data_IF_157549534793
#
_entry.id   IF_157549534793
#
_cell.length_a   1.000
_cell.length_b   1.000
_cell.length_c   1.000
_cell.angle_alpha   90.00
_cell.angle_beta   90.00
_cell.angle_gamma   90.00
#
_symmetry.space_group_name_H-M   'P 1'
#
loop_
_entity.id
_entity.type
_entity.pdbx_description
1 polymer ?
#
# COMPACT_ATOMS: atom_id res chain seq x y z
N UNK A 1 -11.26 -4.61 8.07
CA UNK A 1 -11.67 -6.01 7.90
C UNK A 1 -10.33 -6.87 7.78
N UNK A 2 -10.29 -8.55 7.85
CA UNK A 2 -9.35 -9.00 7.81
C UNK A 2 -9.06 -8.89 5.90
N UNK A 3 -7.40 -8.55 5.86
CA UNK A 3 -7.20 -8.65 5.01
C UNK A 3 -7.29 -10.49 4.36
N UNK A 4 -6.58 -10.52 2.96
CA UNK A 4 -6.92 -12.13 2.26
C UNK A 4 -6.20 -12.95 3.32
N UNK A 5 -6.69 -14.39 3.03
CA UNK A 5 -6.59 -15.36 4.07
C UNK A 5 -5.14 -15.68 4.44
N UNK A 6 -4.30 -15.57 3.46
CA UNK A 6 -2.83 -15.32 3.13
C UNK A 6 -2.12 -15.10 4.46
N UNK A 7 -2.61 -13.50 4.99
CA UNK A 7 -2.42 -12.67 5.90
C UNK A 7 -2.20 -13.16 6.88
N UNK A 8 -3.00 -14.59 7.15
CA UNK A 8 -3.12 -15.27 8.65
C UNK A 8 -2.27 -16.17 9.34
N UNK A 9 -0.81 -15.31 8.76
CA UNK A 9 0.71 -16.65 9.22
C UNK A 9 1.09 -16.34 10.35
N UNK A 10 1.28 -14.90 10.86
CA UNK A 10 1.66 -14.37 11.79
C UNK A 10 0.54 -14.11 13.11
N UNK A 11 1.10 -14.26 14.13
CA UNK A 11 0.53 -13.96 15.25
C UNK A 11 -0.32 -12.64 15.47
N UNK A 12 0.15 -11.58 14.96
CA UNK A 12 -0.68 -10.54 15.05
C UNK A 12 -1.64 -10.48 13.77
N UNK A 13 -2.84 -10.28 14.12
CA UNK A 13 -3.95 -10.14 12.73
C UNK A 13 -3.72 -8.97 12.15
N UNK A 14 -3.71 -9.52 10.86
CA UNK A 14 -4.36 -8.51 9.28
C UNK A 14 -5.46 -7.70 9.70
N UNK A 15 -4.65 -6.21 9.13
CA UNK A 15 -6.08 -5.08 9.76
C UNK A 15 -6.21 -4.46 8.73
N UNK A 16 -6.74 -3.99 7.78
CA UNK A 16 -7.23 -2.83 6.57
C UNK A 16 -8.08 -2.07 7.48
N UNK A 17 -7.46 -0.96 7.56
CA UNK A 17 -8.19 0.18 7.57
C UNK A 17 -8.37 0.61 6.68
N UNK A 18 -9.98 1.47 7.12
CA UNK A 18 -10.09 2.08 5.96
C UNK A 18 -10.84 3.43 6.74
N UNK A 19 -10.40 4.92 6.28
CA UNK A 19 -10.55 6.17 6.99
C UNK A 19 -11.21 7.39 5.38
N UNK A 20 -12.93 7.47 5.78
CA UNK A 20 -13.48 8.32 4.88
C UNK A 20 -13.54 9.41 5.74
N UNK A 21 -12.99 10.70 4.50
CA UNK A 21 -13.41 12.03 4.28
C UNK A 21 -13.95 12.42 3.71
N UNK A 22 -14.92 13.15 3.96
CA UNK A 22 -16.22 13.82 2.79
C UNK A 22 -16.32 14.90 3.25
N UNK A 23 -15.62 15.82 2.27
CA UNK A 23 -15.38 17.21 2.32
C UNK A 23 -16.17 18.19 1.27
N UNK A 24 -16.47 17.02 0.48
CA UNK A 24 -17.60 17.65 -0.62
C UNK A 24 -18.95 17.45 -0.38
N UNK A 25 -19.18 18.87 -1.23
CA UNK A 25 -20.57 19.30 -0.85
C UNK A 25 -21.37 18.81 -2.07
N UNK A 26 -20.39 18.23 -2.76
CA UNK A 26 -21.61 17.50 -4.06
C UNK A 26 -21.94 16.44 -3.89
N UNK A 27 -22.99 15.60 -3.72
CA UNK A 27 -23.84 14.35 -3.50
C UNK A 27 -22.73 13.25 -4.09
N UNK A 28 -22.50 14.18 -6.32
CA UNK A 28 -21.92 12.84 -6.55
C UNK A 28 -20.43 13.05 -7.14
N UNK A 29 -19.83 13.83 -6.25
CA UNK A 29 -18.38 13.52 -6.16
C UNK A 29 -17.77 12.44 -5.81
N UNK A 30 -17.02 11.92 -6.68
CA UNK A 30 -16.42 10.37 -6.65
C UNK A 30 -15.09 10.79 -5.60
N UNK A 31 -15.05 9.49 -4.81
CA UNK A 31 -13.47 10.00 -4.19
C UNK A 31 -11.92 9.65 -4.58
N UNK A 32 -10.88 10.19 -4.61
CA UNK A 32 -9.95 10.29 -4.31
C UNK A 32 -9.40 8.81 -3.36
N UNK A 33 -8.93 7.96 -3.98
CA UNK A 33 -8.45 6.65 -2.83
C UNK A 33 -7.19 6.65 -3.07
N UNK A 34 -6.45 6.70 -1.82
CA UNK A 34 -5.01 6.47 -1.96
C UNK A 34 -4.90 5.09 -0.71
N UNK A 35 -3.72 4.47 -1.12
CA UNK A 35 -4.04 2.98 -0.54
C UNK A 35 -2.33 3.09 -0.29
N UNK A 36 -2.34 2.56 1.26
CA UNK A 36 -0.84 3.14 1.89
C UNK A 36 -0.64 1.11 2.15
N UNK A 37 1.00 0.80 1.31
CA UNK A 37 1.22 -0.37 2.30
C UNK A 37 1.37 -0.42 3.88
N UNK A 38 1.30 -1.29 4.54
CA UNK A 38 1.15 -1.10 6.04
C UNK A 38 1.97 -2.31 6.65
N UNK A 39 3.27 -2.61 6.13
CA UNK A 39 3.99 -3.89 6.52
C UNK A 39 4.26 -3.44 7.94
N UNK A 40 4.29 -3.85 9.13
CA UNK A 40 4.50 -3.19 10.15
C UNK A 40 5.89 -4.01 10.51
N UNK A 41 6.21 -4.85 10.12
CA UNK A 41 7.40 -5.02 10.25
C UNK A 41 7.74 -6.27 8.97
N UNK A 42 8.58 -6.25 8.13
CA UNK A 42 8.69 -7.27 7.32
C UNK A 42 10.55 -7.68 7.27
N UNK A 43 10.30 -8.76 7.59
CA UNK A 43 11.63 -9.81 7.69
C UNK A 43 11.51 -10.54 6.48
N UNK A 44 10.63 -10.79 5.45
CA UNK A 44 11.10 -11.26 4.24
C UNK A 44 10.17 -12.41 4.16
N UNK A 45 10.17 -13.53 5.23
CA UNK A 45 9.28 -14.49 5.68
C UNK A 45 10.19 -15.60 5.43
N UNK A 46 9.19 -16.77 4.95
CA UNK A 46 10.43 -17.84 4.20
C UNK A 46 11.34 -17.35 3.43
N UNK A 47 11.29 -16.18 2.74
CA UNK A 47 12.92 -15.95 1.70
C UNK A 47 12.99 -14.62 2.83
N UNK A 48 13.88 -14.97 3.70
CA UNK A 48 14.21 -13.87 5.01
C UNK A 48 15.19 -13.11 4.46
N UNK A 49 15.34 -12.20 4.76
CA UNK A 49 16.19 -11.25 4.52
C UNK A 49 17.92 -11.26 5.18
N UNK A 50 18.51 -10.92 5.14
CA UNK A 50 19.77 -10.60 5.99
C UNK A 50 19.70 -9.87 7.52
N UNK A 51 20.31 -10.50 8.48
CA UNK A 51 20.34 -9.49 9.08
C UNK A 51 20.99 -7.49 9.25
N UNK A 52 21.77 -7.82 8.33
CA UNK A 52 22.00 -6.01 8.26
C UNK A 52 21.01 -5.28 7.84
N UNK A 53 20.79 -4.38 8.65
CA UNK A 53 19.69 -3.06 8.89
C UNK A 53 18.21 -3.57 8.63
N UNK A 54 17.94 -4.88 8.99
CA UNK A 54 16.71 -5.54 9.36
C UNK A 54 15.87 -4.46 10.16
N UNK A 55 16.56 -4.24 10.89
CA UNK A 55 15.48 -3.63 12.03
C UNK A 55 15.17 -1.93 11.25
N UNK A 56 15.53 -1.59 10.33
CA UNK A 56 15.19 -0.85 9.43
C UNK A 56 13.41 -1.02 8.77
N UNK A 57 13.08 -2.44 8.55
CA UNK A 57 12.06 -2.76 7.88
C UNK A 57 10.67 -2.76 8.81
N UNK A 58 10.88 -2.33 10.27
CA UNK A 58 9.79 -1.25 10.52
C UNK A 58 9.39 -0.19 9.79
N UNK A 59 10.06 0.42 9.02
CA UNK A 59 9.41 1.27 7.88
C UNK A 59 9.15 0.97 6.50
N UNK A 60 8.43 -0.21 6.95
CA UNK A 60 7.85 -1.24 5.16
C UNK A 60 6.33 -1.13 5.81
N UNK A 61 5.77 -0.09 6.73
CA UNK A 61 4.73 0.96 6.70
C UNK A 61 4.60 2.04 6.76
N UNK A 62 5.40 3.06 5.96
CA UNK A 62 5.86 4.10 5.68
C UNK A 62 4.95 4.71 4.60
N UNK A 63 4.20 3.70 3.57
CA UNK A 63 3.63 3.80 2.61
C UNK A 63 1.93 4.10 3.14
N UNK A 64 1.26 3.18 4.47
CA UNK A 64 0.56 3.81 5.32
C UNK A 64 0.29 4.88 6.02
N UNK A 65 1.64 5.24 6.67
CA UNK A 65 2.05 6.64 6.91
C UNK A 65 1.77 7.67 6.54
N UNK A 66 1.94 7.75 5.55
CA UNK A 66 2.16 9.08 4.08
C UNK A 66 0.49 8.91 4.22
N UNK A 67 -0.09 7.69 3.77
CA UNK A 67 -1.71 7.69 3.76
C UNK A 67 -2.10 8.22 4.72
N UNK A 68 -1.86 8.36 5.92
CA UNK A 68 -2.78 8.62 7.40
C UNK A 68 -2.27 10.07 7.52
N UNK A 69 -1.25 10.51 7.16
CA UNK A 69 -0.78 11.60 7.03
C UNK A 69 -1.42 13.04 6.35
N UNK A 70 -1.69 12.36 5.20
CA UNK A 70 -2.32 12.82 3.83
C UNK A 70 -4.08 13.15 4.64
N UNK A 71 -4.12 11.79 5.00
CA UNK A 71 -5.85 12.52 5.90
C UNK A 71 -5.86 12.56 6.80
N UNK A 72 -4.75 13.63 7.51
CA UNK A 72 -5.02 14.04 8.85
C UNK A 72 -4.82 15.53 8.53
N UNK A 73 -3.88 15.90 7.42
CA UNK A 73 -3.90 17.00 6.52
C UNK A 73 -5.24 17.39 6.18
N UNK A 74 -5.91 16.45 5.29
CA UNK A 74 -7.57 16.85 4.34
C UNK A 74 -8.16 17.07 5.49
N UNK A 75 -8.54 16.55 7.13
CA UNK A 75 -9.59 17.28 7.67
C UNK A 75 -8.95 18.10 8.50
N UNK A 76 -8.01 18.38 8.46
CA UNK A 76 -7.28 20.06 9.11
C UNK A 76 -7.81 21.19 8.38
N UNK A 77 -7.54 20.90 6.90
CA UNK A 77 -7.56 22.01 5.87
C UNK A 77 -9.00 22.37 5.77
N UNK A 78 -9.74 20.87 5.86
CA UNK A 78 -11.34 20.85 5.51
C UNK A 78 -11.36 20.70 4.09
N UNK A 79 -10.78 20.25 3.85
CA UNK A 79 -10.57 19.87 1.89
C UNK A 79 -12.12 20.14 1.23
N UNK A 80 -12.72 20.91 0.45
CA UNK A 80 -13.57 20.48 -0.14
C UNK A 80 -13.69 19.21 -1.17
N UNK A 81 -13.27 18.15 -0.90
CA UNK A 81 -12.85 16.63 -1.87
C UNK A 81 -13.43 15.44 -0.84
N UNK A 82 -13.96 14.68 -1.30
CA UNK A 82 -13.98 13.50 -0.83
C UNK A 82 -12.41 13.06 -1.27
N UNK A 83 -12.15 11.85 -0.15
CA UNK A 83 -11.18 11.05 0.10
C UNK A 83 -11.27 9.86 1.15
N UNK A 84 -10.89 8.53 0.15
CA UNK A 84 -10.68 7.45 1.35
C UNK A 84 -9.20 7.09 1.61
N UNK A 85 -8.48 7.12 2.89
CA UNK A 85 -7.32 6.42 2.66
C UNK A 85 -7.94 4.74 2.83
N UNK A 86 -6.71 4.20 2.86
CA UNK A 86 -6.81 2.37 2.71
C UNK A 86 -5.42 2.44 3.53
N UNK A 87 -5.26 2.16 4.73
CA UNK A 87 -3.89 1.52 5.30
C UNK A 87 -3.78 0.18 5.44
N UNK A 88 -2.68 -0.90 4.69
CA UNK A 88 -3.38 -2.27 4.73
C UNK A 88 -2.43 -2.87 5.30
N UNK A 89 -2.90 -2.77 6.70
CA UNK A 89 -1.48 -3.26 7.85
C UNK A 89 -1.05 -4.80 8.18
N UNK A 90 -0.48 -5.49 8.26
CA UNK A 90 0.10 -6.96 8.35
C UNK A 90 1.38 -6.98 8.72
N UNK A 91 2.08 -8.16 9.05
CA UNK A 91 3.62 -8.16 9.17
C UNK A 91 3.69 -9.40 7.74
N UNK A 92 5.13 -9.49 7.77
CA UNK A 92 5.98 -11.01 6.84
C UNK A 92 6.58 -11.42 7.96
N UNK A 93 6.39 -12.46 8.60
CA UNK A 93 7.20 -13.34 9.83
C UNK A 93 7.40 -14.90 8.88
N UNK A 94 8.47 -15.40 9.09
CA UNK A 94 9.06 -17.16 8.79
C UNK A 94 7.90 -17.38 10.56
N UNK A 95 7.43 -18.72 9.73
CA UNK A 95 6.89 -19.43 10.42
C UNK A 95 5.69 -21.34 10.29
N UNK A 96 6.07 -21.56 10.51
CA UNK A 96 5.21 -23.32 10.30
C UNK A 96 4.05 -22.96 9.41
N UNK A 97 3.56 -22.02 9.38
CA UNK A 97 2.45 -21.67 8.88
C UNK A 97 2.59 -20.54 7.76
N UNK A 98 3.79 -20.31 7.56
CA UNK A 98 4.05 -19.34 6.69
C UNK A 98 4.13 -19.76 4.95
N UNK A 99 3.45 -18.43 4.23
CA UNK A 99 3.26 -18.92 3.11
C UNK A 99 4.44 -19.33 2.24
N UNK A 100 4.93 -19.80 1.04
CA UNK A 100 5.90 -20.93 1.28
C UNK A 100 6.51 -19.88 -0.81
N UNK A 101 7.83 -20.16 -0.76
CA UNK A 101 7.73 -20.10 -1.96
C UNK A 101 7.37 -21.55 -3.05
N UNK A 102 6.37 -21.12 -4.40
CA UNK A 102 5.82 -21.81 -5.12
C UNK A 102 4.41 -22.38 -4.57
N UNK A 103 4.20 -21.16 -3.84
CA UNK A 103 2.83 -21.08 -3.47
C UNK A 103 1.99 -20.60 -4.33
N UNK A 104 0.75 -21.11 -4.47
CA UNK A 104 -0.34 -20.19 -5.60
C UNK A 104 -1.28 -19.82 -5.36
N UNK A 105 -1.62 -18.69 -5.14
CA UNK A 105 -2.54 -17.93 -4.03
C UNK A 105 -3.55 -17.31 -5.30
N UNK A 106 -4.80 -17.21 -4.46
CA UNK A 106 -5.64 -16.61 -5.51
C UNK A 106 -6.22 -15.40 -4.61
N UNK A 107 -5.96 -14.10 -5.57
CA UNK A 107 -6.26 -12.95 -5.44
C UNK A 107 -7.92 -12.55 -5.22
N UNK A 108 -8.43 -11.26 -4.33
CA UNK A 108 -9.66 -11.18 -4.61
C UNK A 108 -10.80 -11.08 -6.03
N UNK A 109 -9.93 -10.76 -6.76
CA UNK A 109 -9.93 -10.49 -8.31
C UNK A 109 -10.48 -11.63 -9.21
N UNK A 110 -9.94 -12.76 -8.40
CA UNK A 110 -10.09 -14.77 -8.71
C UNK A 110 -8.50 -14.91 -9.36
N UNK A 111 -7.82 -13.90 -10.01
CA UNK A 111 -6.74 -14.58 -10.76
C UNK A 111 -5.75 -15.13 -9.54
N UNK A 112 -4.85 -16.01 -10.24
CA UNK A 112 -3.98 -16.36 -9.23
C UNK A 112 -2.73 -16.05 -9.67
N UNK A 113 -1.75 -16.25 -8.36
CA UNK A 113 -0.49 -15.48 -8.20
C UNK A 113 0.55 -16.62 -8.12
N UNK A 114 1.40 -16.70 -8.54
CA UNK A 114 2.28 -17.72 -8.25
C UNK A 114 3.81 -16.79 -7.15
N UNK A 115 3.88 -17.76 -5.76
CA UNK A 115 4.83 -16.96 -5.06
C UNK A 115 5.84 -17.44 -5.54
N UNK A 116 6.88 -16.72 -6.12
CA UNK A 116 8.49 -16.74 -5.78
C UNK A 116 9.32 -16.88 -5.02
N UNK A 117 8.92 -15.17 -4.41
CA UNK A 117 10.04 -15.04 -3.05
C UNK A 117 8.89 -14.54 -2.44
N UNK A 118 8.59 -14.72 -0.72
CA UNK A 118 8.30 -14.36 0.06
C UNK A 118 8.11 -12.61 0.36
N UNK A 119 9.17 -12.28 0.32
CA UNK A 119 10.14 -10.90 0.50
C UNK A 119 9.20 -9.86 -0.68
N UNK A 120 8.55 -10.70 -1.35
CA UNK A 120 7.56 -9.61 -2.33
C UNK A 120 6.52 -9.88 -1.87
N UNK A 121 6.51 -9.44 -0.50
CA UNK A 121 5.05 -9.57 -0.02
C UNK A 121 3.73 -7.94 -0.48
N UNK A 122 4.75 -7.06 -0.30
CA UNK A 122 3.84 -5.47 -0.68
C UNK A 122 2.99 -5.62 -1.82
N UNK A 123 3.22 -6.48 -2.86
CA UNK A 123 2.21 -6.15 -3.85
C UNK A 123 1.26 -7.39 -3.93
N UNK A 124 1.39 -8.27 -3.00
CA UNK A 124 0.42 -9.16 -2.79
C UNK A 124 -0.37 -8.88 -1.66
N UNK A 125 -0.36 -7.85 -0.80
CA UNK A 125 -1.15 -7.24 -0.34
C UNK A 125 -1.90 -5.98 -1.31
N UNK A 126 -1.31 -5.02 -1.89
CA UNK A 126 -1.77 -4.23 -2.42
C UNK A 126 -2.53 -4.92 -3.26
N UNK A 127 -2.35 -6.08 -4.69
CA UNK A 127 -3.20 -6.63 -4.90
C UNK A 127 -4.89 -6.59 -4.98
N UNK A 128 -5.15 -7.10 -3.68
CA UNK A 128 -6.34 -7.62 -3.06
C UNK A 128 -7.07 -6.12 -2.68
N UNK A 129 -6.08 -4.86 -1.72
CA UNK A 129 -6.54 -3.69 -1.38
C UNK A 129 -7.14 -3.05 -2.92
N UNK A 130 -6.45 -3.12 -3.96
CA UNK A 130 -6.67 -2.47 -5.39
C UNK A 130 -8.06 -3.33 -6.24
N UNK A 131 -8.26 -4.44 -5.70
CA UNK A 131 -9.37 -4.42 -6.25
C UNK A 131 -10.65 -4.50 -5.10
N UNK A 132 -10.47 -4.25 -3.87
CA UNK A 132 -11.06 -4.00 -2.67
C UNK A 132 -12.00 -2.49 -3.05
N UNK A 133 -11.16 -1.86 -3.60
CA UNK A 133 -11.17 0.18 -3.39
C UNK A 133 -11.91 0.32 -4.65
N UNK A 134 -11.83 -0.88 -5.84
CA UNK A 134 -13.06 -0.16 -6.66
C UNK A 134 -14.43 -0.30 -6.32
N UNK A 135 -14.80 -1.07 -5.50
CA UNK A 135 -16.35 -0.73 -4.88
C UNK A 135 -16.64 1.21 -4.45
N UNK A 136 -15.95 1.79 -4.41
CA UNK A 136 -16.21 3.09 -4.06
C UNK A 136 -16.08 4.16 -5.87
N UNK A 137 -15.98 2.89 -6.48
CA UNK A 137 -16.05 3.83 -7.81
C UNK A 137 -15.04 5.06 -7.71
N UNK A 138 -13.81 4.77 -7.68
CA UNK A 138 -13.44 6.13 -7.50
C UNK A 138 -12.83 7.10 -8.82
N UNK A 139 -12.90 8.01 -8.57
CA UNK A 139 -12.56 8.84 -9.56
C UNK A 139 -10.84 8.97 -10.04
N UNK A 140 -10.45 8.77 -8.87
CA UNK A 140 -8.49 8.53 -9.03
C UNK A 140 -8.16 7.34 -7.88
N UNK A 141 -6.79 6.79 -8.33
CA UNK A 141 -6.53 5.64 -7.53
C UNK A 141 -4.99 5.76 -7.30
N UNK A 142 -4.16 6.02 -6.20
CA UNK A 142 -2.83 6.17 -6.11
C UNK A 142 -2.64 5.43 -4.38
N UNK A 143 -1.71 4.65 -4.98
CA UNK A 143 -0.61 3.63 -4.35
C UNK A 143 0.32 4.42 -3.62
N UNK A 144 1.02 3.91 -2.64
CA UNK A 144 2.41 4.20 -1.67
C UNK A 144 2.62 3.15 -1.39
N UNK A 145 4.12 2.57 -1.44
CA UNK A 145 4.50 1.74 -0.75
C UNK A 145 6.04 1.70 -1.42
N UNK A 146 6.85 1.02 0.32
CA UNK A 146 8.26 1.20 0.51
C UNK A 146 8.14 -0.26 -0.91
N UNK A 147 8.35 -0.42 -1.65
CA UNK A 147 8.05 -1.65 -2.50
C UNK A 147 8.97 -2.28 -3.00
N UNK A 148 10.39 -1.88 -3.05
CA UNK A 148 11.54 -2.32 -4.20
C UNK A 148 12.87 -2.21 -3.63
N UNK A 149 13.76 -2.36 -3.08
CA UNK A 149 15.23 -2.27 -3.22
C UNK A 149 15.54 -1.30 -4.10
N UNK A 150 14.85 -2.16 -5.69
CA UNK A 150 15.05 -1.41 -6.86
C UNK A 150 15.16 0.21 -7.28
N UNK A 151 14.02 0.13 -6.54
CA UNK A 151 13.79 1.95 -6.70
C UNK A 151 14.67 2.58 -5.78
N UNK A 152 14.90 2.03 -4.96
CA UNK A 152 16.56 2.98 -4.41
C UNK A 152 17.93 3.05 -5.00
N UNK A 153 18.11 1.62 -5.47
CA UNK A 153 19.42 1.62 -6.78
C UNK A 153 19.13 2.35 -7.74
N UNK A 154 18.10 2.51 -8.53
CA UNK A 154 17.56 3.33 -9.64
C UNK A 154 17.77 4.86 -8.99
N UNK A 155 17.00 5.50 -7.99
CA UNK A 155 16.55 6.72 -7.82
C UNK A 155 16.83 7.61 -6.58
N UNK A 156 18.03 6.43 -5.70
CA UNK A 156 18.35 7.04 -4.78
C UNK A 156 17.25 7.39 -3.89
N UNK A 157 17.83 8.19 -2.77
CA UNK A 157 16.73 8.67 -1.24
C UNK A 157 16.48 9.64 -1.72
N UNK A 158 16.26 10.59 -2.78
CA UNK A 158 15.95 11.99 -3.29
C UNK A 158 15.38 12.57 -3.65
N UNK A 159 14.60 11.03 -4.62
CA UNK A 159 13.22 11.55 -5.59
C UNK A 159 12.33 9.68 -5.25
N UNK A 160 11.21 9.95 -5.28
CA UNK A 160 9.99 9.14 -5.69
C UNK A 160 10.27 8.71 -6.93
N UNK A 161 9.58 7.11 -6.89
CA UNK A 161 9.79 6.24 -8.41
C UNK A 161 8.03 6.42 -8.55
N UNK A 162 7.53 6.73 -9.81
CA UNK A 162 6.46 6.99 -9.99
C UNK A 162 5.99 5.56 -11.29
N UNK A 163 4.96 5.42 -11.30
CA UNK A 163 4.69 4.44 -12.24
C UNK A 163 2.69 4.98 -12.25
N UNK A 164 3.02 5.41 -13.56
CA UNK A 164 1.14 5.73 -14.01
C UNK A 164 0.14 4.45 -15.13
N UNK A 165 -0.57 4.14 -15.36
CA UNK A 165 -1.55 4.13 -16.46
C UNK A 165 -2.32 5.31 -17.30
N UNK A 166 -2.14 6.47 -16.60
CA UNK A 166 -3.10 7.43 -16.98
C UNK A 166 -1.76 8.58 -17.08
N UNK A 167 -1.94 9.49 -18.12
CA UNK A 167 -0.64 10.34 -18.12
C UNK A 167 -0.89 11.64 -17.65
N UNK A 168 -2.37 11.97 -17.93
CA UNK A 168 -2.69 13.53 -17.29
C UNK A 168 -1.88 13.20 -15.98
N UNK A 169 -2.58 12.36 -14.46
CA UNK A 169 -2.70 12.38 -13.78
C UNK A 169 -1.17 12.40 -13.31
N UNK A 170 -0.30 11.30 -13.97
CA UNK A 170 0.86 11.61 -13.38
C UNK A 170 2.07 12.95 -13.35
N UNK A 171 1.18 13.68 -14.79
CA UNK A 171 2.05 15.18 -14.63
C UNK A 171 1.89 15.99 -13.58
N UNK A 172 0.38 15.58 -13.38
CA UNK A 172 -0.14 16.46 -12.26
C UNK A 172 0.43 16.39 -10.69
N UNK A 173 1.05 15.09 -10.93
CA UNK A 173 2.02 14.24 -9.25
C UNK A 173 2.96 14.78 -9.45
N UNK A 174 3.74 14.86 -11.01
CA UNK A 174 5.15 15.55 -10.43
C UNK A 174 5.17 16.83 -10.75
N UNK A 175 3.99 17.33 -11.16
CA UNK A 175 3.97 19.11 -10.89
C UNK A 175 3.85 19.30 -9.73
N UNK A 176 3.08 18.49 -8.87
CA UNK A 176 3.08 19.06 -7.39
C UNK A 176 4.14 18.32 -6.41
N UNK A 177 4.96 17.71 -6.99
CA UNK A 177 6.24 17.20 -6.70
C UNK A 177 7.19 18.41 -6.50
N UNK A 178 6.99 19.25 -7.70
CA UNK A 178 8.08 20.07 -7.87
C UNK A 178 8.06 21.35 -6.73
N UNK A 179 6.33 21.39 -6.82
CA UNK A 179 6.01 22.66 -6.11
C UNK A 179 6.11 22.77 -4.48
N UNK A 180 6.13 21.07 -4.26
CA UNK A 180 5.95 21.20 -2.42
C UNK A 180 7.53 21.09 -2.01
N UNK A 181 8.49 21.29 -2.99
CA UNK A 181 10.36 21.03 -2.67
C UNK A 181 10.71 22.18 -1.92
#
# INVERSE_FOLDING_TARGET
>A
MPISPWAKVHKNESLMSVIEYKGSKNPDAKPIVLVGKGLTFDSGGISIKPADSMDEMKYDMCGAASVYGVMRMAAELQLPLNIVGVLAGCENMPGGRAYRPGDVLTTMNGQTVEVLNTDAEGRLVLCDVLTYVERFEPDVVIDVATLTGACVIALGHHLTGLMANHNPLASELISASEQAR
#
